data_IF_599775982114
#
_entry.id   IF_599775982114
#
_cell.length_a   1.000
_cell.length_b   1.000
_cell.length_c   1.000
_cell.angle_alpha   90.00
_cell.angle_beta   90.00
_cell.angle_gamma   90.00
#
_symmetry.space_group_name_H-M   'P 1'
#
loop_
_entity.id
_entity.type
_entity.pdbx_description
1 polymer ?
#
# COMPACT_ATOMS: atom_id res chain seq x y z
N UNK A 1 21.39 -16.06 34.42
CA UNK A 1 21.18 -14.56 35.08
C UNK A 1 21.01 -13.48 34.00
N UNK A 2 21.80 -12.78 33.15
CA UNK A 2 22.06 -11.76 31.91
C UNK A 2 21.18 -11.98 30.59
N UNK A 3 20.88 -13.39 29.97
CA UNK A 3 19.71 -13.80 29.17
C UNK A 3 18.65 -13.79 29.48
N UNK A 4 18.37 -14.22 30.73
CA UNK A 4 16.78 -13.79 31.50
C UNK A 4 16.45 -12.09 31.52
N UNK A 5 17.08 -11.31 31.54
CA UNK A 5 17.27 -10.14 31.94
C UNK A 5 16.87 -9.33 30.57
N UNK A 6 17.94 -9.90 29.32
CA UNK A 6 17.56 -9.37 27.92
C UNK A 6 16.24 -9.85 27.70
N UNK A 7 15.53 -11.38 27.68
CA UNK A 7 14.40 -11.56 27.01
C UNK A 7 13.21 -10.48 28.05
N UNK A 8 13.06 -10.74 29.09
CA UNK A 8 12.21 -9.47 29.71
C UNK A 8 12.14 -8.07 29.20
N UNK A 9 13.53 -7.58 29.02
CA UNK A 9 12.98 -6.57 27.91
C UNK A 9 12.50 -6.73 26.51
N UNK A 10 13.37 -7.58 26.26
CA UNK A 10 12.44 -7.89 24.73
C UNK A 10 11.29 -8.34 24.70
N UNK A 11 10.61 -9.12 25.74
CA UNK A 11 8.93 -9.56 25.72
C UNK A 11 8.37 -8.21 26.14
N UNK A 12 9.09 -6.78 26.98
CA UNK A 12 7.69 -5.49 27.05
C UNK A 12 8.06 -4.57 26.04
N UNK A 13 9.45 -4.79 25.18
CA UNK A 13 9.32 -4.06 23.97
C UNK A 13 7.83 -4.81 23.18
N UNK A 14 7.71 -6.06 22.87
CA UNK A 14 7.16 -6.65 22.12
C UNK A 14 5.39 -6.50 22.37
N UNK A 15 5.33 -6.60 24.17
CA UNK A 15 4.20 -6.01 24.28
C UNK A 15 3.48 -4.61 23.86
N UNK A 16 4.72 -3.61 24.49
CA UNK A 16 3.92 -2.32 23.95
C UNK A 16 3.68 -1.95 22.90
N UNK A 17 4.65 -2.72 21.85
CA UNK A 17 4.48 -2.36 20.54
C UNK A 17 3.29 -3.09 20.08
N UNK A 18 2.79 -4.10 20.21
CA UNK A 18 1.71 -4.85 19.86
C UNK A 18 0.32 -4.26 20.59
N UNK A 19 0.23 -3.90 21.88
CA UNK A 19 -0.50 -2.50 22.23
C UNK A 19 -0.94 -1.64 21.49
N UNK A 20 0.53 -0.78 21.23
CA UNK A 20 0.28 0.13 20.35
C UNK A 20 -0.24 -0.38 19.01
N UNK A 21 -0.38 -1.22 18.38
CA UNK A 21 -0.71 -1.75 16.84
C UNK A 21 -2.07 -1.85 17.11
N UNK A 22 -2.57 -2.60 18.11
CA UNK A 22 -3.40 -2.71 18.48
C UNK A 22 -4.55 -1.28 18.23
N UNK A 23 -4.00 -0.62 19.27
CA UNK A 23 -4.82 0.76 19.84
C UNK A 23 -5.20 1.50 18.99
N UNK A 24 -3.76 1.82 17.42
CA UNK A 24 -3.84 2.66 16.26
C UNK A 24 -5.07 1.96 15.28
N UNK A 25 -4.76 0.43 14.69
CA UNK A 25 -5.49 0.01 14.20
C UNK A 25 -7.01 -0.20 14.27
N UNK A 26 -7.35 -0.49 15.78
CA UNK A 26 -8.80 -0.35 16.24
C UNK A 26 -8.77 1.28 15.88
N UNK A 27 -8.52 2.05 16.20
CA UNK A 27 -8.85 3.55 16.02
C UNK A 27 -9.04 4.09 14.84
N UNK A 28 -7.98 3.43 13.58
CA UNK A 28 -8.09 3.81 11.90
C UNK A 28 -9.43 3.15 11.97
N UNK A 29 -10.07 1.72 12.17
CA UNK A 29 -11.45 0.73 11.73
C UNK A 29 -12.26 1.52 11.92
N UNK A 30 -12.35 1.96 13.34
CA UNK A 30 -13.64 2.50 13.71
C UNK A 30 -13.71 4.01 12.85
N UNK A 31 -13.18 4.79 13.33
CA UNK A 31 -13.24 6.19 12.53
C UNK A 31 -13.13 6.58 10.99
N UNK A 32 -12.39 5.58 10.67
CA UNK A 32 -12.87 5.26 8.27
C UNK A 32 -13.83 4.41 8.20
N UNK A 33 -14.77 4.18 6.88
CA UNK A 33 -15.17 3.43 6.20
C UNK A 33 -14.30 2.66 5.55
N UNK A 34 -13.37 3.14 4.58
CA UNK A 34 -12.13 2.88 3.31
C UNK A 34 -10.89 2.67 4.12
N UNK A 35 -9.79 1.80 3.80
CA UNK A 35 -8.40 2.50 4.38
C UNK A 35 -8.12 1.50 3.32
N UNK A 36 -7.12 2.29 2.66
CA UNK A 36 -6.02 1.89 1.21
C UNK A 36 -4.65 2.12 2.05
N UNK A 37 -4.13 0.73 1.94
CA UNK A 37 -2.55 0.72 2.11
C UNK A 37 -2.18 0.33 1.09
N UNK A 38 -0.61 0.30 1.01
CA UNK A 38 0.72 -0.25 -0.26
C UNK A 38 0.67 -1.97 0.25
N UNK A 39 0.36 -2.39 -0.97
CA UNK A 39 1.40 -3.57 -0.86
C UNK A 39 2.84 -4.03 -0.53
N UNK A 40 3.69 -3.95 0.54
CA UNK A 40 4.91 -3.75 0.43
C UNK A 40 5.29 -5.25 0.86
N UNK A 41 6.42 -5.74 0.00
CA UNK A 41 7.35 -7.05 0.38
C UNK A 41 8.25 -6.79 1.61
N UNK A 42 7.86 -6.67 2.51
CA UNK A 42 8.58 -6.65 3.88
C UNK A 42 9.54 -7.50 4.12
N UNK A 43 9.20 -8.84 3.57
CA UNK A 43 10.39 -9.86 3.68
C UNK A 43 11.54 -9.68 2.74
N UNK A 44 11.15 -9.45 2.03
CA UNK A 44 12.38 -8.91 0.72
C UNK A 44 13.20 -7.55 1.43
N UNK A 45 12.27 -6.45 1.95
CA UNK A 45 12.74 -5.38 2.60
C UNK A 45 13.77 -5.71 3.91
N UNK A 46 13.36 -6.72 4.51
CA UNK A 46 13.98 -7.19 5.46
C UNK A 46 15.55 -7.69 5.67
N UNK A 47 15.68 -8.81 3.96
CA UNK A 47 16.97 -8.82 3.83
C UNK A 47 18.49 -7.87 3.56
N UNK A 48 17.66 -6.37 3.74
CA UNK A 48 18.64 -5.21 3.70
C UNK A 48 19.17 -4.92 5.42
N UNK A 49 19.77 -5.45 5.35
CA UNK A 49 20.79 -5.55 7.09
C UNK A 49 20.71 -4.18 7.93
N UNK A 50 20.62 -2.75 6.74
CA UNK A 50 21.15 -1.70 7.33
C UNK A 50 19.43 -1.29 7.33
N UNK A 51 18.61 -1.59 7.09
CA UNK A 51 17.06 -1.12 7.30
C UNK A 51 16.05 -2.45 7.73
N UNK A 52 17.10 -3.27 8.19
CA UNK A 52 16.17 -4.09 8.39
C UNK A 52 15.47 -4.32 9.79
N UNK A 53 16.34 -3.88 10.81
CA UNK A 53 16.10 -3.23 12.31
C UNK A 53 15.38 -2.42 11.91
N UNK A 54 15.00 -1.52 11.41
CA UNK A 54 14.03 -0.14 11.14
C UNK A 54 12.54 -0.51 10.95
N UNK A 55 12.71 -1.35 9.64
CA UNK A 55 11.30 -2.40 9.23
C UNK A 55 10.98 -2.83 10.36
N UNK A 56 11.66 -3.78 10.95
CA UNK A 56 10.82 -4.92 12.55
C UNK A 56 10.42 -4.38 13.32
N UNK A 57 10.69 -2.71 13.84
CA UNK A 57 10.44 -1.99 14.64
C UNK A 57 8.85 -1.04 14.36
N UNK A 58 8.82 -1.09 13.05
CA UNK A 58 7.84 -0.08 12.66
C UNK A 58 7.08 -1.37 12.41
N UNK A 59 7.29 -2.62 12.18
CA UNK A 59 6.17 -3.64 12.42
C UNK A 59 4.96 -3.51 11.29
N UNK A 60 5.06 -3.28 10.12
CA UNK A 60 4.08 -3.24 9.09
C UNK A 60 3.49 -4.48 8.66
N UNK A 61 4.18 -5.40 8.42
CA UNK A 61 3.36 -6.98 8.02
C UNK A 61 2.49 -7.29 9.28
N UNK A 62 2.41 -6.73 10.33
CA UNK A 62 1.61 -6.88 11.87
C UNK A 62 0.47 -6.20 11.59
N UNK A 63 1.07 -4.56 11.14
CA UNK A 63 -0.16 -3.53 10.81
C UNK A 63 -0.73 -4.19 9.84
N UNK A 64 -0.66 -4.01 9.06
CA UNK A 64 -1.51 -5.16 7.69
C UNK A 64 -2.36 -6.31 8.05
N UNK A 65 -1.78 -7.09 8.55
CA UNK A 65 -2.49 -8.36 9.18
C UNK A 65 -3.78 -7.52 10.48
N UNK A 66 -3.23 -7.18 11.33
CA UNK A 66 -4.43 -6.65 11.85
C UNK A 66 -5.96 -5.69 11.38
N UNK A 67 -5.48 -4.69 10.36
CA UNK A 67 -6.12 -4.34 9.78
C UNK A 67 -7.09 -4.72 8.71
N UNK A 68 -6.55 -6.10 8.18
CA UNK A 68 -7.14 -7.07 7.40
C UNK A 68 -8.48 -7.46 8.25
N UNK A 69 -8.21 -8.25 9.32
CA UNK A 69 -9.18 -8.85 10.95
C UNK A 69 -10.10 -7.72 11.28
N UNK A 70 -9.52 -6.69 11.30
CA UNK A 70 -10.55 -5.90 12.40
C UNK A 70 -11.21 -5.21 11.62
N UNK A 71 -11.11 -4.78 9.95
CA UNK A 71 -11.54 -4.36 8.86
C UNK A 71 -12.86 -5.24 8.34
N UNK A 72 -12.42 -6.74 8.60
CA UNK A 72 -13.42 -7.57 8.34
C UNK A 72 -14.36 -7.69 9.49
N UNK A 73 -14.02 -7.79 10.76
CA UNK A 73 -14.93 -7.86 11.75
C UNK A 73 -15.90 -6.81 11.97
N UNK A 74 -15.12 -5.23 11.70
CA UNK A 74 -16.41 -4.01 12.06
C UNK A 74 -17.00 -3.55 10.82
N UNK A 75 -16.85 -4.63 9.62
CA UNK A 75 -17.59 -4.50 8.19
C UNK A 75 -17.15 -3.19 7.47
N UNK A 76 -15.59 -2.88 7.26
CA UNK A 76 -14.68 -1.88 7.00
C UNK A 76 -14.49 -2.34 5.50
N UNK A 77 -14.08 -1.70 5.16
CA UNK A 77 -12.94 -1.72 3.02
C UNK A 77 -12.03 -2.11 4.27
N UNK A 78 -11.10 -2.70 3.41
CA UNK A 78 -9.24 -2.70 3.71
C UNK A 78 -9.36 -2.88 1.86
N UNK A 79 -8.87 -1.67 1.01
CA UNK A 79 -7.82 -1.91 0.17
C UNK A 79 -6.42 -1.84 0.07
N UNK A 80 -6.09 -3.13 -0.88
CA UNK A 80 -4.42 -2.96 -0.68
C UNK A 80 -3.66 -2.89 -2.52
N UNK A 81 -3.14 -1.56 -2.53
CA UNK A 81 -2.71 -1.06 -4.10
C UNK A 81 -1.37 -1.92 -4.49
N UNK A 82 -1.64 -1.83 -5.69
CA UNK A 82 -0.18 -2.93 -6.19
C UNK A 82 0.93 -2.19 -5.97
N UNK A 83 2.27 -2.46 -5.46
CA UNK A 83 3.34 -2.58 -5.42
C UNK A 83 4.31 -1.51 -6.12
N UNK A 84 3.81 -2.04 -7.60
CA UNK A 84 4.45 -0.80 -8.47
C UNK A 84 3.86 0.19 -9.16
N UNK A 85 3.08 1.02 -7.88
CA UNK A 85 2.10 1.95 -8.53
C UNK A 85 3.14 3.13 -7.55
N UNK A 86 3.51 4.31 -8.62
CA UNK A 86 4.46 5.35 -8.22
C UNK A 86 3.67 5.77 -7.37
N UNK A 87 3.22 5.92 -6.14
CA UNK A 87 2.69 6.70 -4.92
C UNK A 87 3.22 7.70 -4.88
N UNK A 88 4.67 7.96 -4.12
CA UNK A 88 5.65 8.89 -4.41
C UNK A 88 6.04 9.70 -5.25
N UNK A 89 6.29 9.38 -6.45
CA UNK A 89 6.60 10.11 -7.32
C UNK A 89 5.53 10.81 -8.41
N UNK A 90 4.26 10.06 -8.64
CA UNK A 90 3.02 10.61 -8.81
C UNK A 90 2.72 11.87 -7.88
N UNK A 91 2.61 13.23 -9.07
CA UNK A 91 1.81 14.24 -8.88
C UNK A 91 0.45 14.04 -8.62
N UNK A 92 0.01 14.16 -7.38
CA UNK A 92 -1.63 14.02 -6.71
C UNK A 92 -2.24 15.08 -7.58
N UNK A 93 -2.05 16.37 -8.13
CA UNK A 93 -2.27 17.21 -8.63
C UNK A 93 -2.46 17.30 -10.21
N UNK A 94 -1.59 16.94 -10.54
CA UNK A 94 -1.64 16.48 -12.75
C UNK A 94 -1.12 15.39 -12.77
N UNK A 95 -0.96 14.23 -12.29
CA UNK A 95 -0.61 12.78 -12.33
C UNK A 95 0.69 12.68 -12.66
N UNK A 96 1.35 13.91 -13.15
CA UNK A 96 2.86 13.23 -13.62
C UNK A 96 3.80 12.65 -12.76
N UNK A 97 4.72 11.69 -13.37
CA UNK A 97 5.57 10.75 -12.72
C UNK A 97 7.14 11.05 -12.50
N UNK A 98 7.47 11.55 -11.71
CA UNK A 98 9.08 11.93 -11.98
C UNK A 98 9.87 10.55 -11.56
N UNK A 99 11.02 10.71 -13.01
CA UNK A 99 11.62 9.96 -13.08
C UNK A 99 12.48 8.97 -11.77
N UNK A 100 13.31 10.00 -11.10
CA UNK A 100 13.81 9.93 -10.16
C UNK A 100 13.74 10.16 -8.86
N UNK A 101 13.17 9.86 -7.77
CA UNK A 101 12.61 9.95 -6.77
C UNK A 101 14.02 9.81 -5.12
N UNK A 102 14.67 10.16 -4.91
CA UNK A 102 15.59 9.60 -4.40
C UNK A 102 15.03 9.65 -2.44
N UNK A 103 15.42 8.54 -1.65
CA UNK A 103 14.93 8.70 -0.08
C UNK A 103 14.98 9.71 0.52
N UNK A 104 16.05 10.29 0.06
CA UNK A 104 16.66 11.73 1.30
C UNK A 104 15.53 12.61 0.93
N UNK A 105 14.97 12.94 -0.56
CA UNK A 105 14.16 14.20 -0.85
C UNK A 105 12.43 14.28 -0.29
N UNK A 106 12.74 14.97 1.04
CA UNK A 106 11.23 14.70 1.86
C UNK A 106 10.28 15.40 0.94
N UNK A 107 10.64 16.93 0.37
CA UNK A 107 9.90 17.80 -0.25
C UNK A 107 10.49 17.88 -1.84
N UNK A 108 9.19 18.57 -2.61
CA UNK A 108 9.59 18.50 -4.11
C UNK A 108 8.73 19.60 -4.95
N UNK A 109 9.09 19.81 -5.52
CA UNK A 109 8.16 20.55 -6.41
C UNK A 109 7.87 19.85 -7.60
N UNK A 110 6.68 19.83 -8.59
CA UNK A 110 5.97 18.87 -9.63
C UNK A 110 6.46 19.76 -11.33
N UNK A 111 7.72 19.03 -11.69
CA UNK A 111 8.26 20.04 -12.53
C UNK A 111 7.38 20.18 -14.16
N UNK A 112 5.85 19.66 -14.01
CA UNK A 112 4.68 19.59 -15.31
C UNK A 112 3.83 20.78 -14.51
N UNK A 113 3.70 20.81 -13.59
CA UNK A 113 2.37 21.94 -12.88
C UNK A 113 3.18 22.80 -11.77
N UNK A 114 4.60 22.42 -11.38
CA UNK A 114 4.88 23.55 -10.32
C UNK A 114 4.21 23.30 -8.65
N UNK A 115 3.27 22.33 -8.25
CA UNK A 115 2.74 22.12 -7.00
C UNK A 115 4.05 21.61 -6.22
N UNK A 116 3.47 22.39 -4.85
CA UNK A 116 4.53 22.19 -4.06
C UNK A 116 4.11 20.44 -3.36
N UNK A 117 4.89 19.34 -3.04
CA UNK A 117 4.30 18.18 -2.04
C UNK A 117 5.60 17.77 -1.06
N UNK A 118 5.06 17.95 0.27
CA UNK A 118 5.34 17.14 0.95
C UNK A 118 5.29 15.50 0.33
N UNK A 119 6.21 14.64 0.55
CA UNK A 119 6.48 13.27 -0.36
C UNK A 119 5.28 12.28 0.65
N UNK A 120 5.52 12.35 1.56
CA UNK A 120 4.40 11.04 2.58
C UNK A 120 3.05 11.61 2.65
N UNK A 121 2.84 12.70 2.44
CA UNK A 121 1.27 13.31 2.05
C UNK A 121 1.16 12.77 0.67
N UNK A 122 1.79 13.75 -0.27
CA UNK A 122 1.42 13.12 -1.50
C UNK A 122 1.29 11.77 -2.06
N UNK A 123 1.94 10.73 -1.25
CA UNK A 123 1.72 9.32 -1.45
C UNK A 123 0.92 8.78 -0.89
N UNK A 124 0.19 9.73 0.22
CA UNK A 124 -0.87 8.82 1.21
C UNK A 124 -2.20 9.45 0.28
N UNK A 125 -2.19 10.15 -0.13
CA UNK A 125 -3.56 10.85 -1.29
C UNK A 125 -3.58 10.46 -2.94
N UNK A 126 -2.62 9.85 -3.30
CA UNK A 126 -2.71 8.92 -4.11
C UNK A 126 -2.89 7.50 -4.17
N UNK A 127 -1.99 6.72 -2.67
CA UNK A 127 -2.55 5.85 -2.23
C UNK A 127 -4.31 5.80 -2.57
N UNK A 128 -4.95 6.80 -1.48
CA UNK A 128 -6.35 6.79 -1.55
C UNK A 128 -6.91 7.07 -2.54
N UNK A 129 -6.56 7.58 -3.12
CA UNK A 129 -7.23 8.01 -5.11
C UNK A 129 -6.94 6.56 -5.76
N UNK A 130 -5.99 5.70 -5.55
CA UNK A 130 -5.80 4.48 -6.43
C UNK A 130 -6.73 3.19 -5.31
N UNK A 131 -6.51 3.51 -4.26
CA UNK A 131 -7.92 2.62 -3.78
C UNK A 131 -9.40 2.99 -4.28
N UNK A 132 -9.63 4.17 -4.12
CA UNK A 132 -11.12 4.58 -4.54
C UNK A 132 -11.22 3.71 -5.81
N UNK A 133 -10.44 4.22 -6.39
CA UNK A 133 -10.58 3.59 -7.95
C UNK A 133 -10.95 1.72 -8.40
N UNK A 134 -9.61 1.09 -7.31
CA UNK A 134 -10.21 0.18 -7.58
C UNK A 134 -11.59 -0.72 -6.82
N UNK A 135 -12.23 0.43 -5.69
CA UNK A 135 -13.37 -0.01 -5.86
C UNK A 135 -14.76 0.07 -6.63
N UNK A 136 -14.54 0.81 -7.41
CA UNK A 136 -15.23 1.71 -7.83
C UNK A 136 -15.31 0.74 -9.57
N UNK A 137 -13.92 0.78 -10.06
CA UNK A 137 -14.11 0.04 -10.88
C UNK A 137 -14.09 -1.56 -10.82
N UNK A 138 -14.20 -1.62 -10.07
CA UNK A 138 -13.57 -3.39 -9.88
C UNK A 138 -12.26 -3.90 -9.87
N UNK A 139 -11.33 -2.96 -11.06
CA UNK A 139 -10.06 -3.41 -11.87
C UNK A 139 -8.79 -3.45 -10.81
N UNK A 140 -7.90 -3.84 -10.56
CA UNK A 140 -6.89 -3.93 -9.71
C UNK A 140 -5.98 -3.46 -10.66
N UNK A 141 -5.57 -1.74 -10.40
CA UNK A 141 -4.76 -0.99 -10.88
C UNK A 141 -3.47 -1.08 -10.89
N UNK A 142 -3.14 -1.80 -12.25
CA UNK A 142 -1.79 -2.19 -12.44
C UNK A 142 -1.18 -0.81 -13.30
N UNK A 143 -0.05 -0.63 -12.66
CA UNK A 143 0.55 0.65 -13.44
C UNK A 143 0.55 0.32 -14.93
N UNK A 144 0.19 1.06 -16.18
CA UNK A 144 -0.33 0.94 -17.53
C UNK A 144 1.61 1.09 -17.63
N UNK A 145 2.57 -0.08 -17.82
CA UNK A 145 3.17 -0.38 -19.06
C UNK A 145 3.03 0.27 -20.26
N UNK A 146 4.04 1.23 -20.81
CA UNK A 146 3.77 1.66 -21.90
C UNK A 146 3.52 0.33 -22.91
N UNK A 147 2.78 0.33 -23.39
CA UNK A 147 3.24 -0.62 -24.67
C UNK A 147 2.86 -0.35 -26.14
N UNK A 148 4.12 -0.58 -26.52
CA UNK A 148 4.55 0.21 -27.79
C UNK A 148 3.23 -0.61 -28.64
N UNK A 149 2.81 0.44 -29.85
CA UNK A 149 1.79 -0.06 -30.45
C UNK A 149 1.60 -1.31 -31.34
N UNK A 150 0.58 -2.31 -31.30
CA UNK A 150 0.91 -3.22 -31.57
C UNK A 150 -0.82 -3.26 -32.02
N UNK A 151 -1.30 -3.66 -33.00
CA UNK A 151 -2.70 -3.76 -33.07
C UNK A 151 -2.86 -5.40 -32.90
N UNK A 152 -4.36 -5.36 -32.09
CA UNK A 152 -5.53 -6.05 -33.08
C UNK A 152 -6.94 -6.09 -31.76
N UNK A 153 -7.88 -5.13 -32.70
CA UNK A 153 -8.98 -5.56 -32.25
C UNK A 153 -9.51 -6.64 -32.81
N UNK A 154 -10.72 -7.68 -31.77
CA UNK A 154 -11.38 -8.68 -32.35
C UNK A 154 -11.33 -10.19 -31.14
N UNK A 155 -12.77 -10.42 -30.83
CA UNK A 155 -13.65 -9.89 -30.99
C UNK A 155 -14.62 -10.85 -29.76
N UNK A 156 -15.78 -10.42 -28.96
CA UNK A 156 -17.09 -11.21 -28.26
C UNK A 156 -17.90 -11.59 -28.93
N UNK A 157 -18.17 -12.92 -29.25
CA UNK A 157 -19.49 -13.47 -29.33
C UNK A 157 -19.25 -15.06 -28.85
N UNK A 158 -19.95 -14.83 -28.31
CA UNK A 158 -20.25 -16.70 -27.41
C UNK A 158 -21.69 -16.57 -28.37
N UNK A 159 -21.82 -18.15 -28.60
CA UNK A 159 -23.11 -18.48 -29.03
C UNK A 159 -22.80 -19.87 -29.28
N UNK A 160 -23.17 -20.26 -28.10
CA UNK A 160 -23.14 -22.08 -27.92
C UNK A 160 -24.86 -22.54 -28.31
N UNK A 161 -24.71 -23.20 -29.33
CA UNK A 161 -25.75 -23.69 -29.78
C UNK A 161 -25.79 -25.24 -29.05
N UNK A 162 -27.08 -25.77 -28.69
CA UNK A 162 -27.73 -27.06 -28.47
C UNK A 162 -27.57 -27.83 -29.77
N UNK A 163 -27.22 -29.04 -29.49
CA UNK A 163 -27.24 -30.29 -30.54
C UNK A 163 -28.56 -31.08 -30.46
N UNK A 164 -29.57 -30.81 -31.22
CA UNK A 164 -30.89 -32.04 -31.16
C UNK A 164 -30.26 -33.04 -32.13
N UNK A 165 -30.97 -34.17 -31.44
CA UNK A 165 -31.10 -35.57 -32.14
C UNK A 165 -29.85 -36.30 -32.89
#
# INVERSE_FOLDING_TARGET
KARHKVAQIHAAIADARTDFLHKLTTRLVRENQTIAVEDLAVKNMMKNHKLAQAIADASWSELVRQLEYKCQWYGRTLVKIDRWFPSSKRCGNCGHVVDKLPLNVREWDCPECGTHHDRDINAAQNILAAGLAVIVCGANVRPDRHVSIGQSQNSCKGRKQKPKS
#
